data_IF_896723499170
#
_entry.id   IF_896723499170
#
_cell.length_a   1.000
_cell.length_b   1.000
_cell.length_c   1.000
_cell.angle_alpha   90.00
_cell.angle_beta   90.00
_cell.angle_gamma   90.00
#
_symmetry.space_group_name_H-M   'P 1'
#
loop_
_entity.id
_entity.type
_entity.pdbx_description
1 polymer ?
#
# COMPACT_ATOMS: atom_id res chain seq x y z
N UNK A 1 -13.74 16.10 -19.20
CA UNK A 1 -13.00 15.25 -18.61
C UNK A 1 -12.91 13.76 -19.21
N UNK A 2 -12.14 13.47 -19.76
CA UNK A 2 -11.81 11.92 -20.28
C UNK A 2 -11.86 11.22 -19.22
N UNK A 3 -12.22 9.91 -19.37
CA UNK A 3 -12.32 8.88 -18.36
C UNK A 3 -10.88 8.43 -18.97
N UNK A 4 -10.09 7.97 -17.80
CA UNK A 4 -8.80 7.84 -17.35
C UNK A 4 -8.92 5.94 -17.23
N UNK A 5 -10.09 5.32 -16.93
CA UNK A 5 -10.17 3.82 -17.10
C UNK A 5 -9.94 3.73 -18.88
N UNK A 6 -10.36 4.35 -19.58
CA UNK A 6 -10.02 3.37 -21.01
C UNK A 6 -8.67 4.02 -21.51
N UNK A 7 -8.09 4.67 -21.00
CA UNK A 7 -6.39 4.50 -21.41
C UNK A 7 -5.76 3.30 -21.36
N UNK A 8 -4.99 3.10 -22.56
CA UNK A 8 -4.42 1.84 -23.15
C UNK A 8 -2.62 2.00 -21.51
N UNK A 9 -2.45 1.31 -20.33
CA UNK A 9 -1.38 1.73 -19.59
C UNK A 9 -0.76 0.44 -20.06
N UNK A 10 -1.15 -0.57 -21.09
CA UNK A 10 -0.62 -2.09 -20.75
C UNK A 10 0.60 -1.89 -21.84
N UNK A 11 0.60 -1.02 -22.83
CA UNK A 11 1.14 -0.77 -23.85
C UNK A 11 2.56 -0.77 -23.59
N UNK A 12 3.18 0.16 -23.03
CA UNK A 12 4.46 0.18 -22.04
C UNK A 12 4.31 -0.19 -20.68
N UNK A 13 3.52 -0.35 -19.59
CA UNK A 13 3.96 -0.73 -18.21
C UNK A 13 3.58 -2.10 -18.68
N UNK A 14 3.02 -3.03 -19.51
CA UNK A 14 3.31 -4.76 -18.98
C UNK A 14 4.91 -5.14 -19.44
N UNK A 15 5.38 -4.43 -20.07
CA UNK A 15 6.64 -5.50 -20.67
C UNK A 15 8.22 -4.29 -20.59
N UNK A 16 8.94 -3.97 -20.10
CA UNK A 16 10.08 -3.24 -19.73
C UNK A 16 11.24 -3.56 -21.00
N UNK A 17 11.74 -4.67 -21.07
CA UNK A 17 12.47 -5.12 -21.71
C UNK A 17 11.65 -4.60 -23.28
N UNK A 18 10.88 -4.21 -23.85
CA UNK A 18 10.21 -3.45 -24.91
C UNK A 18 10.15 -1.96 -24.83
N UNK A 19 11.19 -1.32 -23.55
CA UNK A 19 11.01 -0.09 -23.59
C UNK A 19 12.50 0.64 -24.40
N UNK A 20 11.87 1.62 -25.38
CA UNK A 20 13.54 2.26 -25.50
C UNK A 20 14.22 2.12 -24.73
N UNK A 21 15.83 2.01 -25.18
CA UNK A 21 16.86 1.88 -24.61
C UNK A 21 17.40 3.54 -23.92
N UNK A 22 17.77 3.09 -22.59
CA UNK A 22 18.03 4.58 -21.99
C UNK A 22 19.18 5.11 -23.03
N UNK A 23 19.08 6.27 -23.39
CA UNK A 23 20.02 7.00 -24.16
C UNK A 23 20.89 7.79 -22.71
N UNK A 24 22.08 7.83 -23.24
CA UNK A 24 22.79 8.36 -21.55
C UNK A 24 22.30 9.63 -21.07
N UNK A 25 21.82 9.60 -20.20
CA UNK A 25 21.34 9.82 -18.79
C UNK A 25 20.00 10.80 -18.89
N UNK A 26 19.44 9.74 -19.41
CA UNK A 26 18.02 9.67 -19.53
C UNK A 26 16.35 8.83 -19.40
N UNK A 27 15.82 8.98 -18.75
CA UNK A 27 15.02 7.89 -18.27
C UNK A 27 13.41 8.09 -19.30
N UNK A 28 13.38 7.03 -19.86
CA UNK A 28 12.24 6.99 -21.01
C UNK A 28 10.72 7.19 -19.46
N UNK A 29 9.64 7.77 -20.02
CA UNK A 29 8.37 8.60 -19.69
C UNK A 29 8.34 7.11 -18.36
N UNK A 30 7.85 6.13 -18.88
CA UNK A 30 7.76 4.94 -18.47
C UNK A 30 8.30 4.55 -17.31
N UNK A 31 9.38 4.82 -17.43
CA UNK A 31 10.26 4.34 -15.93
C UNK A 31 10.35 5.32 -15.03
N UNK A 32 10.30 6.63 -15.58
CA UNK A 32 10.40 7.92 -14.59
C UNK A 32 8.96 8.02 -13.82
N UNK A 33 7.90 7.15 -14.46
CA UNK A 33 7.08 7.31 -13.79
C UNK A 33 7.19 5.69 -12.36
N UNK A 34 7.63 4.79 -12.51
CA UNK A 34 7.77 3.86 -11.94
C UNK A 34 8.75 4.06 -10.87
N UNK A 35 10.09 5.19 -10.95
CA UNK A 35 10.77 5.57 -9.77
C UNK A 35 9.92 6.60 -9.05
N UNK A 36 9.50 7.27 -9.39
CA UNK A 36 8.53 8.37 -9.12
C UNK A 36 7.29 7.49 -8.36
N UNK A 37 6.82 6.71 -8.18
CA UNK A 37 5.37 6.15 -7.93
C UNK A 37 5.88 5.60 -6.30
N UNK A 38 7.05 4.71 -6.01
CA UNK A 38 7.02 4.40 -4.57
C UNK A 38 7.47 5.29 -4.32
N UNK A 39 7.74 6.91 -4.27
CA UNK A 39 8.08 8.01 -3.35
C UNK A 39 6.67 8.93 -3.19
N UNK A 40 6.22 8.58 -3.93
CA UNK A 40 4.25 9.22 -3.63
C UNK A 40 3.06 8.56 -3.71
N UNK A 41 3.51 7.04 -3.87
CA UNK A 41 1.95 6.03 -3.69
C UNK A 41 2.54 5.16 -2.37
N UNK A 42 2.06 4.98 -1.75
CA UNK A 42 2.60 4.11 -0.72
C UNK A 42 0.88 3.11 -0.63
N UNK A 43 1.18 1.77 -0.82
CA UNK A 43 2.39 1.15 -1.05
C UNK A 43 1.90 0.55 -3.01
N UNK A 44 3.50 0.93 -3.42
CA UNK A 44 3.30 1.15 -5.05
C UNK A 44 4.19 -0.61 -4.92
N UNK A 45 5.46 -0.61 -4.40
CA UNK A 45 6.09 -2.09 -4.89
C UNK A 45 5.42 -3.21 -4.86
N UNK A 46 4.66 -3.23 -3.92
CA UNK A 46 3.95 -4.48 -3.37
C UNK A 46 2.78 -4.69 -4.17
N UNK A 47 2.12 -3.66 -4.75
CA UNK A 47 0.78 -3.75 -4.97
C UNK A 47 0.39 -3.28 -6.51
N UNK A 48 1.01 -2.71 -7.43
CA UNK A 48 0.79 -2.45 -8.69
C UNK A 48 1.36 -3.07 -9.85
N UNK A 49 1.95 -4.34 -9.97
CA UNK A 49 2.64 -5.09 -11.28
C UNK A 49 1.75 -4.54 -12.21
N UNK A 50 2.75 -3.72 -13.04
CA UNK A 50 2.82 -3.15 -14.31
C UNK A 50 2.45 -3.82 -15.90
N UNK A 51 1.89 -5.19 -15.36
CA UNK A 51 0.58 -5.71 -16.35
C UNK A 51 -0.75 -5.97 -15.75
N UNK A 52 -0.94 -5.91 -14.59
CA UNK A 52 -2.02 -6.02 -13.76
C UNK A 52 -3.50 -4.58 -14.42
N UNK A 53 -2.30 -3.24 -14.41
CA UNK A 53 -3.82 -2.33 -15.31
C UNK A 53 -4.47 -2.85 -16.47
N UNK A 54 -3.43 -3.57 -16.97
CA UNK A 54 -4.20 -3.89 -18.36
C UNK A 54 -5.62 -4.72 -18.54
N UNK A 55 -5.66 -5.87 -18.15
CA UNK A 55 -6.88 -6.28 -17.94
C UNK A 55 -8.03 -6.43 -16.62
N UNK A 56 -9.20 -5.96 -16.98
CA UNK A 56 -9.71 -6.49 -15.60
C UNK A 56 -10.22 -7.87 -15.98
N UNK A 57 -9.84 -8.36 -14.01
CA UNK A 57 -10.04 -9.94 -14.10
C UNK A 57 -11.57 -10.03 -13.87
N UNK A 58 -12.42 -10.87 -14.66
CA UNK A 58 -13.85 -11.56 -14.20
C UNK A 58 -13.97 -11.92 -12.64
N UNK A 59 -14.88 -10.89 -12.52
CA UNK A 59 -15.30 -11.62 -10.87
C UNK A 59 -16.17 -12.50 -10.82
N UNK A 60 -14.89 -13.60 -10.25
CA UNK A 60 -15.80 -14.59 -10.03
C UNK A 60 -16.33 -14.94 -8.80
N UNK A 61 -17.52 -15.04 -9.04
CA UNK A 61 -18.25 -16.15 -7.88
C UNK A 61 -17.30 -16.70 -6.44
N UNK A 62 -18.07 -16.04 -5.38
CA UNK A 62 -16.97 -16.47 -4.18
C UNK A 62 -17.19 -17.90 -3.86
N UNK A 63 -16.52 -18.71 -2.91
CA UNK A 63 -16.66 -19.95 -2.82
C UNK A 63 -17.76 -20.29 -1.90
N UNK A 64 -18.44 -19.51 -1.06
CA UNK A 64 -19.82 -20.09 -0.68
C UNK A 64 -20.52 -19.85 -1.88
N UNK A 65 -20.72 -19.14 -2.92
CA UNK A 65 -21.40 -18.99 -3.98
C UNK A 65 -21.49 -20.40 -5.28
N UNK A 66 -19.86 -21.03 -5.50
CA UNK A 66 -19.82 -21.73 -5.97
C UNK A 66 -19.79 -23.21 -5.20
N UNK A 67 -19.70 -23.48 -4.10
CA UNK A 67 -20.00 -24.55 -3.72
C UNK A 67 -21.26 -24.36 -2.16
N UNK A 68 -22.27 -25.82 -2.26
CA UNK A 68 -22.93 -25.93 -1.83
C UNK A 68 -22.26 -26.27 -0.13
N UNK A 69 -23.07 -26.24 1.33
CA UNK A 69 -22.49 -26.71 2.41
C UNK A 69 -22.44 -27.63 2.48
N UNK A 70 -22.23 -28.69 2.03
CA UNK A 70 -21.42 -30.21 2.11
C UNK A 70 -19.94 -29.88 1.42
N UNK A 71 -19.69 -28.32 0.40
CA UNK A 71 -18.38 -28.42 -0.12
C UNK A 71 -18.95 -29.50 -2.07
N UNK A 72 -20.06 -30.05 -2.30
CA UNK A 72 -19.86 -29.82 -3.43
C UNK A 72 -20.12 -29.13 -4.33
N UNK A 73 -19.91 -29.08 -5.59
CA UNK A 73 -19.91 -27.76 -6.64
C UNK A 73 -21.08 -27.42 -6.75
N UNK A 74 -22.13 -26.22 -6.96
CA UNK A 74 -23.20 -25.85 -7.97
C UNK A 74 -23.07 -26.34 -9.56
N UNK A 75 -23.85 -26.81 -9.92
CA UNK A 75 -23.65 -27.22 -11.06
C UNK A 75 -24.35 -25.91 -12.09
N UNK A 76 -24.74 -24.61 -11.73
CA UNK A 76 -25.40 -23.69 -12.96
C UNK A 76 -24.00 -22.75 -12.34
N UNK A 77 -23.36 -22.19 -11.37
CA UNK A 77 -21.81 -22.24 -11.13
C UNK A 77 -21.03 -22.56 -11.77
N UNK A 78 -20.66 -23.37 -11.14
CA UNK A 78 -19.64 -24.33 -12.23
C UNK A 78 -19.46 -24.22 -13.83
N UNK A 79 -20.93 -24.66 -14.11
CA UNK A 79 -21.14 -24.59 -15.62
C UNK A 79 -21.07 -22.89 -16.15
N UNK A 80 -21.17 -22.11 -15.52
CA UNK A 80 -20.96 -20.79 -15.98
C UNK A 80 -19.86 -20.48 -15.79
N UNK A 81 -19.06 -20.17 -14.69
CA UNK A 81 -17.75 -19.70 -14.28
C UNK A 81 -16.10 -20.53 -14.22
N UNK A 82 -16.26 -21.69 -14.17
CA UNK A 82 -15.54 -22.99 -14.28
C UNK A 82 -14.38 -22.64 -15.47
N UNK A 83 -15.04 -22.26 -16.91
CA UNK A 83 -13.80 -22.09 -17.68
C UNK A 83 -13.79 -20.56 -18.12
N UNK A 84 -13.94 -19.69 -17.12
CA UNK A 84 -13.28 -18.30 -16.89
C UNK A 84 -12.49 -18.63 -16.24
N UNK A 85 -12.45 -19.06 -14.66
CA UNK A 85 -11.86 -19.54 -13.57
C UNK A 85 -10.57 -20.30 -14.19
N UNK A 86 -10.60 -21.24 -15.17
CA UNK A 86 -9.44 -21.73 -15.72
C UNK A 86 -8.47 -21.28 -16.63
N UNK A 87 -9.70 -20.56 -17.25
CA UNK A 87 -8.65 -19.45 -18.09
C UNK A 87 -7.45 -18.64 -17.53
N UNK A 88 -7.97 -18.06 -16.11
CA UNK A 88 -7.37 -17.13 -15.21
C UNK A 88 -6.34 -17.83 -15.05
N UNK A 89 -6.40 -19.16 -14.06
CA UNK A 89 -5.67 -19.96 -13.35
C UNK A 89 -6.23 -21.11 -13.82
N UNK A 90 -4.80 -21.68 -14.74
CA UNK A 90 -5.40 -23.03 -14.99
C UNK A 90 -4.92 -23.88 -13.87
N UNK A 91 -5.50 -25.26 -13.79
CA UNK A 91 -5.07 -26.44 -12.75
C UNK A 91 -3.96 -26.40 -12.81
N UNK A 92 -2.98 -26.26 -13.76
CA UNK A 92 -1.64 -26.92 -13.48
C UNK A 92 -0.85 -25.99 -12.32
N UNK A 93 -1.29 -24.57 -12.98
CA UNK A 93 -0.65 -23.36 -12.57
C UNK A 93 -1.47 -23.57 -10.77
N UNK A 94 -2.90 -23.75 -10.42
CA UNK A 94 -2.77 -23.65 -9.47
C UNK A 94 -1.90 -24.84 -8.40
N UNK A 95 -1.53 -26.43 -8.92
CA UNK A 95 -1.48 -27.85 -8.83
C UNK A 95 -0.04 -26.86 -8.12
N UNK A 96 0.98 -25.81 -9.00
CA UNK A 96 2.25 -25.93 -9.01
C UNK A 96 2.31 -24.67 -7.87
N UNK A 97 1.25 -23.88 -7.54
CA UNK A 97 1.37 -22.94 -6.61
C UNK A 97 1.11 -23.61 -5.02
N UNK A 98 0.22 -24.71 -5.34
CA UNK A 98 0.07 -24.94 -3.85
C UNK A 98 0.81 -26.00 -3.63
N UNK A 99 1.93 -26.78 -4.47
CA UNK A 99 3.16 -27.71 -4.04
C UNK A 99 4.59 -26.77 -3.80
N UNK A 100 4.41 -25.74 -4.04
CA UNK A 100 5.34 -24.42 -3.75
C UNK A 100 5.42 -24.21 -2.08
N UNK A 101 3.92 -23.84 -2.05
CA UNK A 101 3.00 -23.87 -0.43
C UNK A 101 3.96 -24.97 0.19
N UNK A 102 3.07 -26.25 0.20
CA UNK A 102 3.11 -27.35 1.10
C UNK A 102 4.49 -28.19 0.98
N UNK A 103 5.65 -27.99 0.13
CA UNK A 103 6.38 -28.98 -0.46
C UNK A 103 7.59 -28.31 -1.84
N UNK A 104 7.94 -27.41 -1.32
CA UNK A 104 9.56 -26.62 -2.19
C UNK A 104 10.40 -27.33 -2.10
N UNK A 105 10.22 -28.60 -1.94
CA UNK A 105 11.53 -29.80 -2.73
C UNK A 105 11.11 -30.38 -3.70
N UNK A 106 9.74 -31.10 -3.52
CA UNK A 106 9.02 -31.62 -4.56
C UNK A 106 8.65 -30.48 -5.79
N UNK A 107 8.28 -29.20 -5.28
CA UNK A 107 8.22 -28.19 -6.33
C UNK A 107 9.48 -27.74 -7.21
N UNK A 108 10.75 -27.70 -6.74
CA UNK A 108 12.01 -27.98 -7.42
C UNK A 108 11.83 -28.99 -8.51
N UNK A 109 11.81 -30.13 -8.08
CA UNK A 109 11.87 -31.63 -8.64
C UNK A 109 10.97 -31.67 -9.50
N UNK A 110 9.74 -31.18 -9.33
CA UNK A 110 8.68 -30.52 -10.49
C UNK A 110 8.79 -29.60 -11.56
N UNK A 111 9.74 -28.67 -11.55
CA UNK A 111 10.31 -27.44 -12.44
C UNK A 111 11.42 -27.89 -12.82
N UNK A 112 11.72 -27.60 -14.24
CA UNK A 112 13.15 -27.32 -14.94
C UNK A 112 13.14 -26.28 -15.39
N UNK A 113 14.23 -26.08 -15.69
CA UNK A 113 15.10 -24.77 -15.95
C UNK A 113 15.11 -24.59 -17.37
N UNK A 114 14.09 -23.29 -17.93
CA UNK A 114 14.16 -23.42 -19.31
C UNK A 114 14.99 -22.26 -19.73
N UNK A 115 16.41 -22.52 -20.37
CA UNK A 115 17.37 -21.39 -20.96
C UNK A 115 16.81 -20.40 -21.98
N UNK A 116 15.39 -20.68 -22.31
CA UNK A 116 14.94 -19.67 -23.33
C UNK A 116 14.17 -19.13 -22.61
N UNK A 117 13.24 -18.94 -21.60
CA UNK A 117 12.30 -18.39 -20.72
C UNK A 117 13.21 -17.21 -19.42
N UNK A 118 14.54 -17.88 -19.41
CA UNK A 118 15.05 -17.85 -18.23
C UNK A 118 14.60 -18.17 -17.29
N UNK A 119 13.47 -19.06 -17.02
CA UNK A 119 12.91 -19.05 -15.75
C UNK A 119 12.33 -20.52 -15.64
N UNK A 120 12.02 -20.86 -14.53
CA UNK A 120 11.81 -22.16 -14.29
C UNK A 120 10.37 -22.87 -15.03
N UNK A 121 10.06 -23.47 -15.82
CA UNK A 121 8.50 -24.03 -16.12
C UNK A 121 8.44 -25.49 -16.00
N UNK A 122 7.31 -25.34 -15.11
CA UNK A 122 6.72 -26.69 -14.58
C UNK A 122 5.98 -27.30 -15.53
N UNK A 123 6.27 -29.09 -14.90
CA UNK A 123 5.92 -30.04 -16.06
C UNK A 123 5.07 -30.35 -15.38
N UNK A 124 3.71 -30.38 -16.27
CA UNK A 124 2.69 -30.44 -15.54
C UNK A 124 2.01 -32.38 -15.58
N UNK A 125 2.90 -32.79 -16.23
CA UNK A 125 2.78 -34.14 -16.69
C UNK A 125 3.22 -35.54 -15.39
N UNK A 126 3.86 -34.31 -14.49
CA UNK A 126 4.56 -35.04 -13.27
C UNK A 126 3.41 -34.37 -12.29
N UNK A 127 2.83 -33.68 -12.13
CA UNK A 127 2.14 -33.08 -10.76
C UNK A 127 0.56 -33.66 -10.83
N UNK A 128 0.25 -33.94 -12.29
CA UNK A 128 -1.28 -33.77 -12.68
C UNK A 128 -1.78 -35.51 -12.64
N UNK A 129 -2.50 -36.02 -11.48
CA UNK A 129 -2.71 -37.01 -11.72
C UNK A 129 -4.60 -36.96 -11.68
N UNK A 130 -5.55 -37.07 -12.03
CA UNK A 130 -6.80 -37.28 -12.14
C UNK A 130 -7.83 -36.47 -11.54
N UNK A 131 -8.66 -35.65 -12.11
CA UNK A 131 -9.49 -34.49 -11.60
C UNK A 131 -9.96 -33.98 -12.00
N UNK A 132 -10.00 -33.48 -13.34
CA UNK A 132 -10.72 -32.58 -14.27
C UNK A 132 -11.56 -31.45 -13.58
N UNK A 133 -12.11 -31.62 -12.12
CA UNK A 133 -12.81 -31.03 -11.34
C UNK A 133 -11.85 -30.00 -11.01
N UNK A 134 -12.76 -28.25 -11.08
CA UNK A 134 -12.54 -27.23 -10.06
C UNK A 134 -12.43 -27.39 -8.55
N UNK A 135 -11.50 -27.67 -7.45
CA UNK A 135 -11.50 -27.58 -6.42
C UNK A 135 -12.20 -26.58 -5.59
N UNK A 136 -12.45 -26.82 -4.20
CA UNK A 136 -13.42 -25.50 -3.53
C UNK A 136 -11.63 -24.69 -2.84
N UNK A 137 -10.97 -25.36 -2.75
CA UNK A 137 -9.47 -24.88 -2.95
C UNK A 137 -8.75 -24.09 -3.96
N UNK A 138 -9.17 -24.39 -5.27
CA UNK A 138 -8.69 -23.86 -6.70
C UNK A 138 -9.12 -22.73 -6.85
N UNK A 139 -10.95 -22.80 -6.45
CA UNK A 139 -12.00 -21.44 -6.19
C UNK A 139 -11.65 -20.77 -5.74
N UNK A 140 -11.49 -20.76 -4.52
CA UNK A 140 -10.99 -19.79 -3.24
C UNK A 140 -9.67 -18.88 -3.89
N UNK A 141 -8.58 -19.87 -4.18
CA UNK A 141 -7.69 -19.01 -4.33
C UNK A 141 -7.63 -18.11 -5.41
N UNK A 142 -8.55 -18.61 -6.77
CA UNK A 142 -8.13 -17.79 -8.29
C UNK A 142 -9.63 -16.89 -7.87
N UNK A 143 -10.57 -16.90 -7.17
CA UNK A 143 -11.62 -15.70 -6.81
C UNK A 143 -10.77 -14.31 -6.05
N UNK A 144 -9.85 -15.45 -4.94
CA UNK A 144 -9.23 -14.13 -4.22
C UNK A 144 -7.91 -13.72 -5.07
N UNK A 145 -7.24 -14.00 -5.66
CA UNK A 145 -6.02 -13.40 -6.81
C UNK A 145 -7.24 -12.68 -7.57
N UNK A 146 -8.49 -13.04 -8.28
CA UNK A 146 -9.10 -12.24 -8.96
C UNK A 146 -9.42 -10.66 -8.75
N UNK A 147 -9.79 -10.99 -6.89
CA UNK A 147 -9.99 -9.94 -6.71
C UNK A 147 -8.85 -8.89 -6.08
N UNK A 148 -8.43 -9.31 -5.36
CA UNK A 148 -6.91 -8.38 -5.65
C UNK A 148 -6.51 -7.64 -6.89
N UNK A 149 -6.25 -8.61 -7.86
CA UNK A 149 -5.49 -7.58 -9.09
C UNK A 149 -6.60 -6.82 -9.17
N UNK A 150 -8.28 -6.57 -9.20
CA UNK A 150 -9.08 -6.24 -9.71
C UNK A 150 -8.91 -4.77 -8.55
N UNK A 151 -8.60 -4.95 -7.46
CA UNK A 151 -8.32 -3.95 -6.79
C UNK A 151 -6.76 -3.50 -6.72
N UNK A 152 -6.05 -3.80 -6.98
CA UNK A 152 -4.74 -3.38 -7.82
C UNK A 152 -4.76 -2.73 -8.60
N UNK A 153 -5.29 -2.92 -9.53
CA UNK A 153 -5.95 -2.03 -10.71
C UNK A 153 -6.63 -0.76 -10.70
N UNK A 154 -7.71 -0.93 -9.74
CA UNK A 154 -8.41 0.08 -8.92
C UNK A 154 -7.20 1.17 -7.95
N UNK A 155 -6.62 0.48 -7.27
CA UNK A 155 -5.54 2.04 -7.02
C UNK A 155 -4.95 1.96 -7.76
N UNK A 156 -4.46 1.92 -8.81
CA UNK A 156 -3.29 2.32 -9.95
C UNK A 156 -4.39 3.11 -10.87
N UNK A 157 -5.75 3.05 -11.08
CA UNK A 157 -6.34 3.92 -12.24
C UNK A 157 -6.39 5.21 -11.07
N UNK A 158 -6.85 5.21 -9.77
CA UNK A 158 -6.20 6.46 -9.18
C UNK A 158 -5.32 7.03 -8.96
N UNK A 159 -4.46 6.46 -8.71
CA UNK A 159 -2.91 6.70 -8.61
C UNK A 159 -2.23 7.50 -9.80
N UNK A 160 -2.47 6.93 -11.06
CA UNK A 160 -1.69 7.10 -12.13
C UNK A 160 -2.19 8.66 -12.26
N UNK A 161 -3.15 9.14 -12.76
CA UNK A 161 -3.82 10.56 -12.92
C UNK A 161 -3.14 11.54 -11.54
N UNK A 162 -2.31 11.09 -10.46
CA UNK A 162 -1.90 12.16 -9.18
C UNK A 162 -0.18 11.66 -9.64
N UNK A 163 0.19 10.72 -10.49
CA UNK A 163 1.54 10.82 -10.78
C UNK A 163 1.85 11.40 -12.51
N UNK A 164 1.26 11.57 -12.98
CA UNK A 164 1.04 12.48 -14.59
C UNK A 164 1.18 13.54 -13.86
N UNK A 165 -0.03 14.16 -13.01
CA UNK A 165 0.41 15.63 -12.40
C UNK A 165 1.15 15.85 -11.46
N UNK A 166 1.89 15.04 -10.99
CA UNK A 166 3.76 15.67 -10.37
C UNK A 166 4.30 15.45 -11.45
N UNK A 167 4.75 14.60 -12.68
CA UNK A 167 5.23 14.91 -13.68
C UNK A 167 5.36 16.15 -14.06
N UNK A 168 4.03 16.69 -15.20
CA UNK A 168 3.95 17.61 -15.47
C UNK A 168 4.03 19.04 -14.68
N UNK A 169 3.85 19.03 -13.35
CA UNK A 169 3.70 20.35 -12.53
C UNK A 169 5.59 20.37 -12.11
N UNK A 170 6.61 19.21 -12.08
CA UNK A 170 7.71 19.79 -11.78
C UNK A 170 8.37 19.85 -13.32
N UNK A 171 7.78 19.18 -14.83
CA UNK A 171 7.86 19.82 -15.65
C UNK A 171 7.94 21.70 -16.13
N UNK A 172 6.51 21.61 -15.63
CA UNK A 172 6.40 22.93 -15.82
C UNK A 172 6.81 24.03 -14.85
N UNK A 173 7.20 23.63 -13.87
CA UNK A 173 8.24 24.30 -12.86
C UNK A 173 9.30 24.78 -13.32
N UNK A 174 10.27 23.59 -14.53
CA UNK A 174 11.16 23.34 -14.78
C UNK A 174 12.19 22.79 -13.90
N UNK A 175 11.46 22.02 -12.94
CA UNK A 175 12.47 21.20 -11.96
C UNK A 175 12.65 20.08 -12.69
N UNK A 176 11.84 19.16 -13.50
CA UNK A 176 12.59 18.45 -14.63
C UNK A 176 12.33 18.63 -16.31
N UNK A 177 13.76 18.15 -16.96
CA UNK A 177 13.90 18.99 -18.29
C UNK A 177 13.09 17.88 -19.24
N UNK A 178 12.35 18.07 -19.96
CA UNK A 178 11.92 16.84 -20.65
C UNK A 178 11.73 17.11 -22.25
N UNK A 179 11.91 16.30 -22.85
CA UNK A 179 12.80 15.90 -24.39
C UNK A 179 11.87 14.91 -25.11
N UNK A 180 11.64 15.02 -26.25
CA UNK A 180 10.75 13.88 -27.15
C UNK A 180 11.80 13.73 -28.27
N UNK A 181 11.10 12.39 -28.66
CA UNK A 181 11.95 11.66 -29.80
C UNK A 181 11.26 11.06 -30.68
N UNK A 182 11.31 11.39 -32.22
CA UNK A 182 10.42 10.41 -33.37
C UNK A 182 10.66 9.58 -32.71
N UNK A 183 9.27 8.43 -32.86
CA UNK A 183 9.18 7.05 -32.52
C UNK A 183 10.01 6.64 -33.47
N UNK A 184 10.52 6.61 -34.59
CA UNK A 184 11.23 6.45 -36.05
C UNK A 184 12.70 6.51 -35.85
N UNK A 185 12.90 7.19 -34.58
CA UNK A 185 14.31 7.76 -34.45
C UNK A 185 14.22 8.91 -35.07
N UNK A 186 15.05 10.02 -34.74
CA UNK A 186 16.12 11.28 -34.99
C UNK A 186 16.38 12.12 -34.30
N UNK A 187 16.50 13.28 -34.61
CA UNK A 187 16.76 14.61 -33.46
C UNK A 187 15.95 14.81 -33.14
N UNK A 188 16.36 15.24 -31.31
CA UNK A 188 15.25 15.07 -29.81
C UNK A 188 14.65 16.35 -29.86
N UNK A 189 14.07 17.20 -29.76
CA UNK A 189 13.57 18.56 -29.46
C UNK A 189 13.06 17.94 -27.81
N UNK A 190 13.35 19.39 -27.10
CA UNK A 190 13.07 20.09 -25.67
C UNK A 190 12.20 20.29 -25.71
N UNK A 191 10.98 19.83 -24.76
CA UNK A 191 10.00 20.15 -24.45
C UNK A 191 9.67 21.48 -23.70
N UNK A 192 8.67 22.22 -23.81
CA UNK A 192 8.31 23.65 -23.44
C UNK A 192 7.50 23.43 -21.72
N UNK A 193 7.43 24.55 -20.84
CA UNK A 193 6.70 24.35 -20.06
C UNK A 193 5.04 24.11 -20.60
N UNK A 194 5.04 24.87 -21.66
CA UNK A 194 3.64 25.19 -22.20
C UNK A 194 3.09 24.06 -23.03
N UNK A 195 4.05 23.19 -23.58
CA UNK A 195 3.63 21.63 -23.87
C UNK A 195 2.83 20.72 -22.86
N UNK A 196 3.47 21.16 -21.19
CA UNK A 196 2.56 20.32 -20.44
C UNK A 196 1.69 21.15 -19.95
N UNK A 197 1.02 22.05 -20.45
CA UNK A 197 -0.21 22.63 -19.67
C UNK A 197 -1.23 21.92 -20.39
N UNK A 198 -1.40 20.58 -19.93
CA UNK A 198 -2.45 20.12 -20.13
C UNK A 198 -3.08 19.49 -18.76
N UNK A 199 -5.08 20.07 -19.29
CA UNK A 199 -5.51 19.82 -18.04
C UNK A 199 -5.59 18.24 -17.68
N UNK A 200 -5.63 17.05 -18.29
CA UNK A 200 -5.50 15.62 -17.87
C UNK A 200 -3.75 15.33 -18.39
N UNK A 201 -2.72 14.93 -17.31
CA UNK A 201 -1.46 14.99 -17.55
C UNK A 201 -1.52 13.31 -17.94
N UNK A 202 -2.57 12.27 -17.81
CA UNK A 202 -2.77 11.33 -17.91
C UNK A 202 -2.37 10.32 -19.02
N UNK A 203 -3.21 11.33 -19.71
CA UNK A 203 -2.84 10.67 -21.44
C UNK A 203 -1.44 10.36 -22.09
N UNK A 204 -0.02 11.07 -21.30
CA UNK A 204 1.38 11.51 -21.88
C UNK A 204 1.86 10.36 -20.95
N UNK A 205 1.05 9.90 -19.82
CA UNK A 205 1.58 8.65 -19.18
C UNK A 205 1.36 7.27 -19.84
N UNK A 206 -0.16 7.60 -19.94
CA UNK A 206 -0.01 6.20 -20.85
C UNK A 206 0.29 5.96 -22.00
N UNK A 207 0.61 6.98 -22.91
CA UNK A 207 1.18 6.68 -24.22
C UNK A 207 2.46 6.74 -24.45
N UNK A 208 2.98 7.08 -23.34
CA UNK A 208 4.34 7.70 -22.80
C UNK A 208 4.69 8.44 -24.27
N UNK A 209 4.04 9.56 -24.64
CA UNK A 209 4.10 10.13 -26.16
C UNK A 209 3.45 10.73 -26.34
N UNK A 210 3.45 12.46 -27.55
CA UNK A 210 2.75 13.50 -27.65
C UNK A 210 3.33 13.61 -28.82
N UNK A 211 2.27 14.15 -29.66
CA UNK A 211 2.20 14.51 -31.10
C UNK A 211 3.01 16.30 -30.74
N UNK A 212 3.91 16.20 -31.93
CA UNK A 212 4.50 17.93 -31.47
C UNK A 212 3.36 18.59 -32.02
N UNK A 213 3.10 18.57 -33.16
CA UNK A 213 1.83 19.28 -34.00
C UNK A 213 0.19 19.92 -33.23
N UNK A 214 0.38 18.63 -32.64
CA UNK A 214 -1.16 18.68 -31.99
C UNK A 214 -0.72 18.24 -30.33
N UNK A 215 -0.08 18.90 -29.23
CA UNK A 215 0.49 18.94 -28.31
C UNK A 215 -0.75 18.15 -27.28
N UNK A 216 -1.81 19.34 -27.33
CA UNK A 216 -3.14 19.18 -26.16
C UNK A 216 -4.12 18.59 -26.83
N UNK A 217 -3.80 17.96 -28.19
CA UNK A 217 -4.72 17.37 -28.37
C UNK A 217 -4.34 15.62 -28.16
N UNK A 218 -5.50 15.38 -26.80
CA UNK A 218 -5.44 13.64 -26.33
C UNK A 218 -5.83 12.84 -27.15
N UNK A 219 -6.66 12.70 -28.50
CA UNK A 219 -6.91 11.50 -28.98
C UNK A 219 -5.40 11.58 -30.55
N UNK A 220 -4.73 12.61 -30.60
CA UNK A 220 -3.82 12.57 -32.12
C UNK A 220 -3.23 12.01 -31.61
N UNK A 221 -2.77 10.77 -32.85
CA UNK A 221 -1.42 9.62 -32.95
C UNK A 221 -0.02 10.58 -32.03
N UNK A 222 0.56 9.91 -31.34
CA UNK A 222 1.62 10.25 -30.74
C UNK A 222 2.95 9.84 -31.62
N UNK A 223 3.59 11.18 -31.95
CA UNK A 223 4.86 11.10 -33.36
C UNK A 223 6.04 11.26 -32.58
N UNK A 224 6.33 11.79 -31.11
CA UNK A 224 7.26 11.45 -30.56
C UNK A 224 7.18 10.73 -28.91
N UNK A 225 8.14 10.22 -28.88
CA UNK A 225 8.48 9.88 -27.07
C UNK A 225 8.54 10.26 -26.19
N UNK A 226 8.62 10.55 -24.97
CA UNK A 226 8.68 11.57 -23.85
C UNK A 226 9.88 10.71 -23.24
N UNK A 227 11.36 11.45 -22.73
CA UNK A 227 11.99 11.39 -22.26
C UNK A 227 12.27 12.57 -21.17
N UNK A 228 12.80 11.90 -20.00
CA UNK A 228 13.18 12.75 -18.68
C UNK A 228 14.67 12.84 -18.40
N UNK A 229 14.84 13.73 -18.71
CA UNK A 229 16.97 14.31 -17.92
C UNK A 229 17.07 13.62 -16.63
N UNK A 230 18.20 12.59 -16.41
CA UNK A 230 18.14 12.28 -15.36
C UNK A 230 18.77 13.15 -14.13
N UNK A 231 19.52 14.29 -14.37
CA UNK A 231 20.01 14.84 -14.46
C UNK A 231 19.42 16.03 -13.28
N UNK A 232 19.39 15.72 -11.51
CA UNK A 232 18.76 16.02 -10.76
C UNK A 232 16.86 15.44 -10.13
N UNK A 233 17.26 14.43 -11.41
CA UNK A 233 15.64 13.92 -11.47
C UNK A 233 15.08 13.42 -9.68
N UNK A 234 16.19 12.71 -9.16
CA UNK A 234 15.84 12.47 -8.28
C UNK A 234 15.34 13.08 -6.78
N UNK A 235 16.55 14.10 -6.98
CA UNK A 235 16.58 15.22 -5.66
C UNK A 235 14.71 15.96 -6.31
N UNK A 236 14.69 16.49 -7.33
CA UNK A 236 13.26 17.55 -7.37
C UNK A 236 11.87 16.40 -7.32
N UNK A 237 12.56 15.09 -7.56
CA UNK A 237 11.45 13.82 -7.21
C UNK A 237 11.22 13.90 -5.31
N UNK A 238 12.07 14.01 -5.13
CA UNK A 238 12.23 14.03 -3.28
C UNK A 238 11.99 15.34 -3.33
N UNK A 239 12.19 16.58 -3.55
CA UNK A 239 11.61 18.13 -2.99
C UNK A 239 9.90 18.55 -3.38
N UNK A 240 9.74 17.39 -4.70
CA UNK A 240 8.27 17.13 -5.45
C UNK A 240 7.43 16.86 -3.33
N UNK A 241 7.61 15.78 -3.28
CA UNK A 241 7.02 14.95 -2.24
C UNK A 241 6.80 15.68 -1.14
N UNK A 242 8.04 16.35 -0.62
CA UNK A 242 8.26 17.67 0.22
C UNK A 242 7.21 18.26 0.46
N UNK A 243 7.15 18.96 -0.70
CA UNK A 243 6.57 20.15 -0.86
C UNK A 243 4.88 19.81 -1.41
N UNK A 244 4.98 18.76 -1.51
CA UNK A 244 3.33 18.47 -1.95
C UNK A 244 2.81 17.58 -0.65
N UNK A 245 3.65 17.67 0.55
CA UNK A 245 2.83 16.50 1.28
C UNK A 245 2.49 15.24 1.25
N UNK A 246 3.04 14.72 0.09
CA UNK A 246 2.66 13.12 -0.11
C UNK A 246 3.24 12.35 0.47
N UNK A 247 3.56 11.94 1.06
CA UNK A 247 3.98 11.41 2.68
C UNK A 247 4.39 10.26 2.02
N UNK A 248 5.77 10.08 2.12
CA UNK A 248 6.91 8.97 2.16
C UNK A 248 6.24 8.16 2.98
N UNK A 249 5.43 7.51 3.07
CA UNK A 249 4.62 6.74 4.04
C UNK A 249 5.43 5.22 4.76
N UNK A 250 6.32 4.94 5.22
CA UNK A 250 6.52 3.07 5.56
C UNK A 250 5.52 2.82 5.98
N UNK A 251 4.08 3.56 6.43
CA UNK A 251 2.88 3.07 7.72
C UNK A 251 2.03 3.85 7.07
N UNK A 252 0.98 3.55 6.07
CA UNK A 252 -0.30 3.63 6.28
C UNK A 252 -0.58 5.27 5.84
N UNK A 253 -1.06 5.64 5.02
CA UNK A 253 -2.12 6.43 4.47
C UNK A 253 -3.34 5.93 3.74
N UNK A 254 -4.67 5.92 4.49
CA UNK A 254 -5.30 5.47 3.61
C UNK A 254 -6.32 7.09 2.82
N UNK A 255 -6.46 6.67 1.58
CA UNK A 255 -6.77 7.77 0.75
C UNK A 255 -8.25 8.51 1.73
N UNK A 256 -8.39 9.58 2.34
CA UNK A 256 -9.57 10.03 2.53
C UNK A 256 -9.60 11.27 0.99
N UNK A 257 -10.67 10.74 0.80
CA UNK A 257 -11.01 11.52 -0.26
C UNK A 257 -11.79 12.93 -0.60
N UNK A 258 -10.48 13.46 1.00
CA UNK A 258 -11.04 14.91 1.44
C UNK A 258 -10.21 16.02 2.20
N UNK A 259 -9.42 16.50 1.08
CA UNK A 259 -8.48 17.64 1.90
C UNK A 259 -7.59 17.77 2.59
N UNK A 260 -6.57 16.85 2.19
CA UNK A 260 -4.99 16.61 2.80
C UNK A 260 -4.45 18.27 3.35
N UNK A 261 -4.42 18.18 4.41
CA UNK A 261 -2.97 19.16 5.15
C UNK A 261 -2.16 17.82 6.03
N UNK A 262 -0.87 17.33 5.36
CA UNK A 262 0.00 16.52 6.08
C UNK A 262 1.48 16.62 6.26
N UNK A 263 1.57 17.68 7.79
CA UNK A 263 2.93 18.07 8.00
C UNK A 263 4.08 17.17 8.38
N UNK A 264 5.46 17.24 7.58
CA UNK A 264 6.55 16.05 7.79
C UNK A 264 6.65 15.67 8.99
N UNK A 265 7.36 14.08 8.90
CA UNK A 265 8.20 13.58 10.40
C UNK A 265 8.35 14.53 11.38
N UNK A 266 9.11 15.68 11.17
CA UNK A 266 9.45 16.07 12.03
C UNK A 266 8.59 17.52 12.82
N UNK A 267 7.76 17.39 11.94
CA UNK A 267 6.18 18.77 12.53
C UNK A 267 5.14 18.07 13.01
N UNK A 268 5.19 16.32 12.53
CA UNK A 268 4.03 15.21 12.84
C UNK A 268 4.58 14.93 14.05
N UNK A 269 5.40 14.80 15.41
CA UNK A 269 5.93 13.73 15.68
C UNK A 269 5.64 14.90 17.16
N UNK A 270 6.34 16.35 17.21
CA UNK A 270 5.36 17.22 17.95
C UNK A 270 4.20 17.31 17.94
N UNK A 271 3.40 17.50 17.43
CA UNK A 271 1.93 17.21 16.89
C UNK A 271 1.36 16.09 17.46
N UNK A 272 1.58 15.08 17.40
CA UNK A 272 1.30 13.78 17.86
C UNK A 272 1.07 13.36 19.52
N UNK A 273 2.20 13.82 19.73
CA UNK A 273 3.48 14.06 21.43
C UNK A 273 2.38 15.11 21.72
N UNK A 274 1.68 16.41 21.22
CA UNK A 274 0.87 16.61 22.00
C UNK A 274 -0.23 17.04 21.54
N UNK A 275 -1.21 15.86 20.85
CA UNK A 275 -2.45 15.26 20.78
C UNK A 275 -2.43 13.81 22.24
N UNK A 276 -1.02 12.80 22.18
CA UNK A 276 -1.22 12.15 22.72
C UNK A 276 -1.65 12.02 24.39
N UNK A 277 -0.28 13.35 24.39
CA UNK A 277 -0.42 13.79 25.94
C UNK A 277 -1.67 14.42 26.71
N UNK A 278 -2.79 15.10 26.16
CA UNK A 278 -3.84 15.43 26.71
C UNK A 278 -4.62 14.01 26.92
N UNK A 279 -4.79 13.26 26.00
CA UNK A 279 -5.45 12.31 26.31
C UNK A 279 -5.17 11.49 27.44
N UNK A 280 -3.63 11.03 27.45
CA UNK A 280 -3.20 10.20 28.64
C UNK A 280 -3.39 10.83 30.04
N UNK A 281 -3.51 12.66 30.02
CA UNK A 281 -3.77 12.87 31.25
C UNK A 281 -5.25 13.38 31.47
N UNK A 282 -5.96 13.27 30.59
CA UNK A 282 -7.48 13.39 31.03
C UNK A 282 -7.81 12.34 31.14
N UNK A 283 -7.34 10.57 30.93
CA UNK A 283 -7.28 9.45 31.41
C UNK A 283 -6.97 9.58 33.05
N UNK A 284 -5.85 9.63 32.88
CA UNK A 284 -5.33 9.63 34.24
C UNK A 284 -5.95 10.42 35.40
N UNK A 285 -6.62 11.84 35.39
CA UNK A 285 -7.15 12.09 36.35
C UNK A 285 -8.74 11.61 36.61
N UNK A 286 -9.47 10.89 35.72
CA UNK A 286 -10.12 10.25 35.77
C UNK A 286 -10.07 9.35 36.66
N UNK A 287 -9.07 8.77 36.04
CA UNK A 287 -8.96 7.24 36.57
C UNK A 287 -7.14 7.11 37.18
N UNK A 288 -7.02 7.38 38.24
CA UNK A 288 -5.99 7.96 39.03
C UNK A 288 -4.92 6.46 38.81
N UNK A 289 -5.56 5.49 39.42
CA UNK A 289 -5.05 3.94 39.53
C UNK A 289 -4.91 3.35 37.99
N UNK A 290 -4.93 4.12 36.87
CA UNK A 290 -4.80 2.97 35.86
C UNK A 290 -4.03 4.30 34.56
N UNK A 291 -2.36 4.15 35.18
CA UNK A 291 -1.53 4.45 34.66
C UNK A 291 -0.50 4.09 33.58
N UNK A 292 -0.86 2.48 33.91
CA UNK A 292 0.32 1.48 33.15
C UNK A 292 0.21 1.45 31.56
N UNK A 293 1.24 1.55 31.23
CA UNK A 293 2.04 1.73 30.03
C UNK A 293 1.17 0.93 28.69
N UNK A 294 0.58 0.35 29.00
CA UNK A 294 0.01 -1.15 28.03
C UNK A 294 -1.65 -0.20 27.62
N UNK A 295 -2.23 0.45 29.31
CA UNK A 295 -3.58 1.15 29.30
C UNK A 295 -3.43 2.40 28.72
N UNK A 296 -2.43 3.07 28.73
CA UNK A 296 -2.07 4.64 28.20
C UNK A 296 -1.91 4.31 26.62
N UNK A 297 -1.63 3.10 26.56
CA UNK A 297 -1.26 2.74 25.27
C UNK A 297 -2.30 3.04 24.10
N UNK A 298 -3.42 1.57 24.68
CA UNK A 298 -4.46 1.62 24.36
C UNK A 298 -5.55 2.82 24.20
N UNK A 299 -5.51 3.57 25.13
CA UNK A 299 -6.25 4.85 24.90
C UNK A 299 -6.08 5.90 23.73
N UNK A 300 -4.24 5.61 23.55
CA UNK A 300 -3.85 6.64 22.34
C UNK A 300 -4.15 5.93 21.25
N UNK A 301 -4.10 4.81 20.81
CA UNK A 301 -4.00 4.21 19.95
C UNK A 301 -5.68 3.79 19.27
N UNK A 302 -6.57 3.64 20.47
CA UNK A 302 -8.15 4.08 19.56
C UNK A 302 -8.28 5.04 19.90
N UNK A 303 -7.85 6.16 19.78
CA UNK A 303 -8.07 7.32 19.47
C UNK A 303 -7.23 7.87 18.28
N UNK A 304 -6.21 7.79 17.91
CA UNK A 304 -4.87 8.61 16.99
C UNK A 304 -4.79 7.05 16.51
N UNK A 305 -4.86 6.08 16.40
CA UNK A 305 -4.76 4.97 15.47
C UNK A 305 -3.32 4.31 16.20
N UNK A 306 -2.43 3.55 15.28
CA UNK A 306 -1.12 2.62 15.60
C UNK A 306 -0.31 4.52 15.95
N UNK A 307 0.36 4.53 16.98
CA UNK A 307 1.46 5.66 17.14
C UNK A 307 3.26 4.44 17.61
N UNK A 308 3.83 5.31 16.62
CA UNK A 308 5.02 4.67 16.87
C UNK A 308 5.84 5.19 18.30
N UNK A 309 6.62 3.98 19.20
CA UNK A 309 6.93 3.87 20.21
C UNK A 309 7.78 5.35 20.96
N UNK A 310 8.13 5.68 20.08
CA UNK A 310 9.08 6.93 19.93
C UNK A 310 7.82 8.63 20.66
N UNK A 311 6.71 8.43 20.16
CA UNK A 311 5.49 9.77 19.98
C UNK A 311 5.31 8.78 21.22
N UNK A 312 4.62 7.99 21.68
CA UNK A 312 4.17 7.44 23.30
C UNK A 312 5.36 7.59 23.73
N UNK A 313 6.45 7.52 23.91
CA UNK A 313 7.23 7.61 25.40
C UNK A 313 7.49 9.18 25.36
N UNK A 314 7.68 9.80 24.49
CA UNK A 314 7.48 11.01 24.69
C UNK A 314 6.30 11.92 25.17
N UNK A 315 5.53 11.37 24.90
CA UNK A 315 3.70 12.28 25.22
C UNK A 315 4.14 11.29 26.90
N UNK A 316 3.97 10.20 27.04
CA UNK A 316 4.45 9.49 28.38
C UNK A 316 5.26 10.65 28.93
N UNK A 317 6.62 10.99 28.84
CA UNK A 317 7.90 11.43 29.27
C UNK A 317 6.87 12.85 29.89
N UNK A 318 6.21 13.92 28.94
CA UNK A 318 5.34 15.47 29.82
C UNK A 318 4.63 14.50 31.15
N UNK A 319 3.71 13.67 31.08
CA UNK A 319 2.86 13.11 31.69
C UNK A 319 3.42 12.74 33.05
N UNK A 320 4.98 12.17 33.00
CA UNK A 320 5.45 11.93 34.31
C UNK A 320 6.22 13.62 34.94
N UNK A 321 6.16 14.53 34.39
CA UNK A 321 6.38 15.63 34.78
C UNK A 321 5.35 16.11 35.75
N UNK A 322 4.03 16.10 34.95
CA UNK A 322 2.93 16.03 35.73
C UNK A 322 2.37 15.49 37.11
N UNK A 323 2.72 13.99 36.91
CA UNK A 323 2.50 12.59 37.60
C UNK A 323 3.77 12.24 38.18
N UNK A 324 4.61 13.07 38.85
CA UNK A 324 6.02 12.35 39.22
C UNK A 324 5.66 10.80 39.67
N UNK A 325 4.46 10.45 40.58
CA UNK A 325 3.91 9.19 41.34
C UNK A 325 4.10 8.17 40.30
N UNK A 326 3.53 8.31 39.15
CA UNK A 326 3.92 7.49 37.93
C UNK A 326 5.22 6.77 37.57
N UNK A 327 6.24 7.64 37.76
CA UNK A 327 7.07 7.30 37.28
C UNK A 327 8.09 5.95 38.21
N UNK A 328 7.36 6.36 39.81
CA UNK A 328 8.13 5.60 40.82
C UNK A 328 7.08 4.12 41.13
N UNK A 329 6.64 4.12 40.47
CA UNK A 329 5.20 3.03 40.53
C UNK A 329 4.41 3.26 41.51
N UNK A 330 4.80 4.51 42.12
CA UNK A 330 3.85 5.01 43.65
C UNK A 330 2.76 5.27 43.31
N UNK A 331 1.64 4.94 44.41
CA UNK A 331 0.17 5.12 44.33
C UNK A 331 0.04 6.87 44.14
N UNK A 332 -0.54 7.48 44.20
CA UNK A 332 -1.13 9.56 44.35
C UNK A 332 -1.00 9.58 45.24
N UNK A 333 0.50 10.50 45.97
CA UNK A 333 0.33 10.83 47.01
C UNK A 333 -0.70 11.99 47.38
N UNK A 334 -1.26 11.58 48.29
CA UNK A 334 -2.97 11.75 48.53
C UNK A 334 -3.94 10.73 49.21
N UNK A 335 -3.95 10.07 48.34
CA UNK A 335 -4.49 8.58 49.01
C UNK A 335 -3.74 7.72 50.21
N UNK A 336 -3.70 8.52 50.97
CA UNK A 336 -3.04 7.85 52.06
C UNK A 336 -4.33 7.09 52.84
N UNK A 337 -4.91 6.12 52.20
CA UNK A 337 -5.82 5.03 53.44
C UNK A 337 -5.67 5.82 54.43
N UNK A 338 -7.14 5.93 55.10
CA UNK A 338 -7.37 6.84 56.72
C UNK A 338 -7.36 4.85 57.25
N UNK A 339 -6.08 4.65 58.02
CA UNK A 339 -6.25 3.94 58.39
C UNK A 339 -7.41 4.02 59.95
N UNK A 340 -8.48 2.76 59.38
CA UNK A 340 -9.44 2.97 60.35
C UNK A 340 -8.43 2.26 61.72
N UNK A 341 -8.00 2.96 62.72
CA UNK A 341 -7.50 2.51 63.91
C UNK A 341 -8.53 2.09 64.64
N UNK A 342 -9.03 0.39 64.45
CA UNK A 342 -10.06 0.23 64.97
C UNK A 342 -9.25 0.10 66.82
N UNK A 343 -10.15 1.05 67.34
CA UNK A 343 -9.98 1.16 68.92
C UNK A 343 -11.17 0.02 69.72
N UNK A 344 -10.18 -1.27 69.47
CA UNK A 344 -10.65 -2.16 70.40
C UNK A 344 -10.81 -1.93 72.10
N UNK A 345 -12.02 -1.90 72.89
CA UNK A 345 -11.84 -1.72 74.11
C UNK A 345 -10.82 -2.97 74.50
N UNK A 346 -10.47 -3.16 75.39
CA UNK A 346 -9.43 -3.79 76.28
C UNK A 346 -10.66 -4.44 77.35
N UNK A 347 -11.81 -5.19 77.12
CA UNK A 347 -12.81 -5.98 78.06
C UNK A 347 -11.22 -6.81 79.17
N UNK A 348 -11.13 -6.41 80.24
CA UNK A 348 -10.70 -7.29 81.02
C UNK A 348 -11.36 -8.61 81.40
N UNK A 349 -10.22 -9.65 81.10
CA UNK A 349 -10.72 -11.19 81.64
C UNK A 349 -10.35 -11.39 83.17
N UNK A 350 -11.71 -11.33 83.72
CA UNK A 350 -11.97 -11.72 85.18
C UNK A 350 -11.47 -13.18 85.53
N UNK A 351 -10.48 -13.74 86.35
CA UNK A 351 -10.54 -14.77 86.64
C UNK A 351 -11.56 -15.45 87.74
N UNK A 352 -11.40 -16.33 87.61
CA UNK A 352 -12.59 -17.37 88.53
C UNK A 352 -13.02 -18.59 87.46
N UNK A 353 -12.44 -19.90 88.42
CA UNK A 353 -12.29 -20.21 89.17
C UNK A 353 -12.47 -21.70 89.25
N UNK A 354 -11.43 -22.92 90.01
CA UNK A 354 -11.42 -24.03 90.02
C UNK A 354 -12.81 -24.89 90.16
N UNK A 355 -13.52 -26.12 89.64
CA UNK A 355 -13.47 -27.20 90.47
C UNK A 355 -13.29 -28.24 90.01
#
# INVERSE_FOLDING_TARGET
>A
MTDVTKLDWARWYRKQSGWPLRANDRLFLAEAVLRIAPLLIFPWDDIIPLGTMANEQPLLPGTLDAFDWDGNPRPEVHGAWAPALLNYMSAAEFTSQRMERQDPDAWLAAHKYDPVSGGMVFDPAKAYTSGTGVSFEHWDTASFQAAEINELRRVGMICMPLLARAIADMAVAGDIRTIARPINGGAEVALTAEQWFVDDASYRLASCGLDLENPFDVDATPTHLIFIDLKGFDEHVALYARRHMISLIEEGITPDEFGIKSLSKKALYPTLVAKAYPLMKAHVQAHPQQYHRSVLRKIVESELGSVSDGVFEAARGLLKVDYPHITDGGAPVGTARRRVVNITPKLGVIKGGKS
#
